data_IF_501708050453
#
_entry.id   IF_501708050453
#
_cell.length_a   1.000
_cell.length_b   1.000
_cell.length_c   1.000
_cell.angle_alpha   90.00
_cell.angle_beta   90.00
_cell.angle_gamma   90.00
#
_symmetry.space_group_name_H-M   'P 1'
#
loop_
_entity.id
_entity.type
_entity.pdbx_description
1 polymer ?
#
# COMPACT_ATOMS: atom_id res chain seq x y z
N UNK A 1 23.61 -18.75 -10.49
CA UNK A 1 22.75 -19.46 -11.14
C UNK A 1 21.50 -17.88 -11.02
N UNK A 2 21.68 -17.21 -11.81
CA UNK A 2 21.08 -15.77 -11.37
C UNK A 2 19.36 -16.18 -12.40
N UNK A 3 18.44 -16.24 -11.60
CA UNK A 3 16.95 -16.05 -12.37
C UNK A 3 16.43 -14.63 -13.16
N UNK A 4 16.16 -14.88 -14.36
CA UNK A 4 16.16 -14.01 -15.14
C UNK A 4 14.85 -13.67 -14.99
N UNK A 5 14.51 -12.55 -13.67
CA UNK A 5 13.33 -11.91 -13.89
C UNK A 5 12.65 -11.17 -14.42
N UNK A 6 13.31 -11.23 -15.89
CA UNK A 6 12.80 -10.16 -16.68
C UNK A 6 11.52 -10.29 -17.70
N UNK A 7 11.55 -12.01 -17.41
CA UNK A 7 9.75 -12.43 -18.29
C UNK A 7 8.90 -12.01 -17.51
N UNK A 8 8.75 -11.45 -16.48
CA UNK A 8 7.48 -11.52 -15.60
C UNK A 8 6.69 -10.22 -16.61
N UNK A 9 6.32 -10.62 -17.29
CA UNK A 9 4.07 -10.31 -17.26
C UNK A 9 4.38 -8.61 -17.89
N UNK A 10 4.63 -8.05 -18.94
CA UNK A 10 3.65 -6.83 -19.83
C UNK A 10 1.89 -7.57 -19.35
N UNK A 11 1.61 -7.19 -18.46
CA UNK A 11 0.02 -7.27 -18.43
C UNK A 11 -0.46 -7.48 -17.23
N UNK A 12 0.54 -8.56 -16.10
CA UNK A 12 0.31 -8.34 -14.67
C UNK A 12 0.54 -7.34 -13.64
N UNK A 13 -0.84 -6.89 -12.99
CA UNK A 13 -0.26 -5.78 -11.87
C UNK A 13 -0.13 -6.27 -10.88
N UNK A 14 0.60 -7.24 -10.39
CA UNK A 14 0.43 -8.24 -9.40
C UNK A 14 2.14 -7.60 -8.81
N UNK A 15 2.73 -6.99 -9.34
CA UNK A 15 4.26 -5.81 -9.23
C UNK A 15 3.61 -4.24 -8.20
N UNK A 16 2.41 -3.83 -8.92
CA UNK A 16 2.04 -2.87 -8.02
C UNK A 16 1.31 -3.34 -6.95
N UNK A 17 0.60 -4.45 -6.76
CA UNK A 17 0.14 -5.05 -5.30
C UNK A 17 1.51 -5.90 -3.89
N UNK A 18 2.47 -6.11 -5.05
CA UNK A 18 3.24 -7.12 -4.52
C UNK A 18 4.70 -6.46 -3.87
N UNK A 19 5.27 -7.25 -2.74
CA UNK A 19 5.80 -6.43 -1.42
C UNK A 19 7.22 -6.71 -1.19
N UNK A 20 7.72 -6.83 -2.19
CA UNK A 20 9.53 -7.24 -2.28
C UNK A 20 10.51 -6.38 -1.72
N UNK A 21 10.09 -5.40 -1.41
CA UNK A 21 11.00 -4.43 -0.84
C UNK A 21 10.69 -3.78 0.71
N UNK A 22 9.48 -3.66 1.32
CA UNK A 22 9.26 -3.13 2.61
C UNK A 22 8.64 -4.15 3.21
N UNK A 23 9.16 -4.35 4.34
CA UNK A 23 8.54 -5.25 5.68
C UNK A 23 7.80 -4.96 6.34
N UNK A 24 6.92 -3.62 6.44
CA UNK A 24 6.25 -2.80 6.96
C UNK A 24 4.76 -3.35 5.94
N UNK A 25 4.78 -3.22 5.00
CA UNK A 25 3.49 -3.62 4.41
C UNK A 25 2.85 -5.10 4.28
N UNK A 26 3.50 -5.89 4.26
CA UNK A 26 3.41 -7.20 4.66
C UNK A 26 2.91 -7.66 6.11
N UNK A 27 3.91 -7.28 6.49
CA UNK A 27 3.22 -6.86 9.13
C UNK A 27 2.09 -6.24 9.01
N UNK A 28 1.39 -5.12 8.03
CA UNK A 28 0.12 -4.64 8.28
C UNK A 28 -0.74 -5.66 7.49
N UNK A 29 -0.53 -6.42 6.44
CA UNK A 29 -1.64 -7.52 5.82
C UNK A 29 -1.73 -8.54 6.94
N UNK A 30 -0.89 -9.27 7.57
CA UNK A 30 -0.63 -10.16 8.21
C UNK A 30 -1.53 -9.75 9.84
N UNK A 31 -1.66 -8.88 10.21
CA UNK A 31 -2.06 -8.18 11.53
C UNK A 31 -0.81 -8.23 12.52
N UNK A 32 0.57 -7.99 12.74
CA UNK A 32 1.84 -8.59 13.48
C UNK A 32 2.49 -7.38 13.32
N UNK A 33 1.88 -5.89 13.14
CA UNK A 33 2.86 -4.85 13.31
C UNK A 33 3.26 -4.16 14.71
N UNK A 34 4.25 -3.50 14.27
CA UNK A 34 5.01 -3.23 15.17
C UNK A 34 4.10 -2.05 16.49
N UNK A 35 5.02 -1.96 17.59
CA UNK A 35 3.60 -0.93 18.72
C UNK A 35 3.52 0.56 18.12
N UNK A 36 4.94 0.95 17.42
CA UNK A 36 5.19 2.47 16.92
C UNK A 36 4.25 2.48 15.95
N UNK A 37 3.55 1.64 14.79
CA UNK A 37 2.69 1.54 13.61
C UNK A 37 1.15 1.15 13.94
N UNK A 38 0.77 1.07 15.11
CA UNK A 38 -0.38 0.74 16.16
C UNK A 38 -1.14 2.54 15.87
N UNK A 39 0.43 3.09 16.65
CA UNK A 39 -0.40 4.83 16.53
C UNK A 39 -0.73 4.90 15.07
N UNK A 40 -0.26 4.66 14.27
CA UNK A 40 -0.24 5.63 12.67
C UNK A 40 -1.81 4.99 12.43
N UNK A 41 -1.85 3.51 12.20
CA UNK A 41 -3.18 2.91 12.07
C UNK A 41 -4.10 3.04 12.38
N UNK A 42 -3.93 4.04 14.22
CA UNK A 42 -5.41 4.60 14.47
C UNK A 42 -5.75 5.81 14.28
N UNK A 43 -4.42 6.42 13.99
CA UNK A 43 -4.41 8.02 13.52
C UNK A 43 -5.18 7.95 12.35
N UNK A 44 -5.02 7.23 11.20
CA UNK A 44 -5.51 6.75 9.78
C UNK A 44 -6.84 6.18 9.68
N UNK A 45 -7.65 5.68 10.69
CA UNK A 45 -8.44 5.04 10.97
C UNK A 45 -9.99 6.36 11.56
N UNK A 46 -8.87 7.33 12.57
CA UNK A 46 -9.94 8.55 12.75
C UNK A 46 -10.48 9.33 11.47
N UNK A 47 -8.68 9.56 10.99
CA UNK A 47 -9.59 10.38 9.68
C UNK A 47 -10.71 9.93 8.81
N UNK A 48 -10.21 8.88 8.06
CA UNK A 48 -10.78 8.14 7.56
C UNK A 48 -12.51 7.64 7.89
N UNK A 49 -12.72 7.62 9.32
CA UNK A 49 -14.08 7.72 9.90
C UNK A 49 -14.35 8.80 9.84
N UNK A 50 -13.61 9.98 10.02
CA UNK A 50 -14.58 11.28 9.73
C UNK A 50 -14.56 11.82 8.37
N UNK A 51 -13.57 11.49 7.75
CA UNK A 51 -14.49 11.81 5.95
C UNK A 51 -15.73 10.70 5.91
N UNK A 52 -15.70 9.93 6.59
CA UNK A 52 -17.04 9.13 6.00
C UNK A 52 -18.29 9.53 6.55
N UNK A 53 -18.08 9.95 8.13
CA UNK A 53 -19.18 10.81 8.77
C UNK A 53 -19.51 11.72 7.94
N UNK A 54 -18.47 12.50 7.14
CA UNK A 54 -19.23 13.31 6.37
C UNK A 54 -19.31 13.04 5.28
N UNK A 55 -19.99 12.38 4.91
CA UNK A 55 -20.91 11.87 3.58
C UNK A 55 -19.48 11.47 2.49
N UNK A 56 -18.45 11.68 2.63
CA UNK A 56 -17.30 10.94 1.91
C UNK A 56 -17.44 9.31 1.17
N UNK A 57 -18.45 9.79 0.03
CA UNK A 57 -18.58 8.53 -0.91
C UNK A 57 -17.30 7.54 -1.03
N UNK A 58 -17.46 6.20 -0.84
CA UNK A 58 -16.26 4.94 -0.93
C UNK A 58 -15.15 5.56 -2.15
N UNK A 59 -14.16 5.46 -2.17
CA UNK A 59 -13.32 5.91 -3.30
C UNK A 59 -13.22 4.86 -4.12
N UNK A 60 -13.34 5.14 -4.92
CA UNK A 60 -13.13 4.22 -6.58
C UNK A 60 -11.47 3.43 -6.45
N UNK A 61 -10.52 4.33 -5.32
CA UNK A 61 -9.62 4.16 -5.61
C UNK A 61 -8.42 4.63 -4.51
N UNK A 62 -7.69 3.93 -3.54
CA UNK A 62 -7.13 4.97 -2.47
C UNK A 62 -5.30 4.49 -3.01
N UNK A 63 -4.55 5.52 -3.12
CA UNK A 63 -3.35 5.42 -3.48
C UNK A 63 -2.96 6.09 -2.40
N UNK A 64 -1.64 5.28 -1.68
CA UNK A 64 -0.56 5.47 -0.74
C UNK A 64 0.48 5.10 -1.16
N UNK A 65 1.93 6.03 -0.43
CA UNK A 65 3.30 5.41 -0.46
C UNK A 65 3.54 4.55 0.64
N UNK A 66 3.23 3.53 0.90
CA UNK A 66 3.70 2.63 1.67
C UNK A 66 3.72 3.18 3.42
N UNK A 67 3.02 3.90 3.78
CA UNK A 67 2.93 4.27 5.50
C UNK A 67 1.80 3.35 5.81
N UNK A 68 2.82 2.66 7.19
CA UNK A 68 2.06 1.40 7.89
C UNK A 68 0.57 2.04 8.70
N UNK A 69 -0.52 1.19 8.60
CA UNK A 69 -1.46 1.44 8.82
C UNK A 69 -2.54 2.14 7.87
N UNK A 70 -2.60 2.69 7.06
CA UNK A 70 -3.56 2.91 6.18
C UNK A 70 -4.21 1.96 5.92
N UNK A 71 -3.77 0.97 5.00
CA UNK A 71 -4.52 -0.27 4.33
C UNK A 71 -5.40 -0.95 5.37
N UNK A 72 -5.29 -1.13 6.51
CA UNK A 72 -5.90 -1.75 7.25
C UNK A 72 -7.17 -0.48 7.61
N UNK A 73 -7.21 0.73 7.88
CA UNK A 73 -7.82 1.86 8.39
C UNK A 73 -8.54 1.88 7.27
N UNK A 74 -8.29 1.96 6.29
CA UNK A 74 -8.81 1.93 4.98
C UNK A 74 -10.21 0.66 4.43
N UNK A 75 -9.54 -0.35 4.99
CA UNK A 75 -10.19 -1.61 4.78
C UNK A 75 -11.42 -1.49 5.91
N UNK A 76 -11.52 -1.07 6.86
CA UNK A 76 -12.47 -0.88 8.10
C UNK A 76 -13.43 0.50 7.79
N UNK A 77 -12.65 1.39 6.75
CA UNK A 77 -13.92 2.58 6.55
C UNK A 77 -14.23 1.98 5.23
N UNK A 78 -13.91 1.65 4.48
CA UNK A 78 -14.03 1.80 2.84
C UNK A 78 -14.20 0.38 2.00
N UNK A 79 -14.43 -0.52 2.94
CA UNK A 79 -14.15 -1.59 2.45
C UNK A 79 -13.84 -2.14 0.77
N UNK A 80 -15.13 -1.47 -0.27
CA UNK A 80 -15.05 -1.23 -1.47
C UNK A 80 -13.57 -0.75 -2.52
N UNK A 81 -13.31 0.16 -1.56
CA UNK A 81 -12.18 0.87 -2.50
C UNK A 81 -11.01 -0.04 -3.00
N UNK A 82 -10.43 0.21 -4.21
CA UNK A 82 -9.47 -0.04 -4.78
C UNK A 82 -7.71 -0.21 -3.51
N UNK A 83 -7.14 -0.64 -4.10
CA UNK A 83 -5.95 -0.35 -3.50
C UNK A 83 -4.62 -0.12 -4.15
N UNK A 84 -3.91 0.79 -4.16
CA UNK A 84 -3.05 0.93 -5.26
C UNK A 84 -1.25 1.70 -4.82
N UNK A 85 -0.60 1.27 -4.71
CA UNK A 85 0.70 1.75 -4.41
C UNK A 85 0.97 3.13 -5.55
N UNK A 86 1.86 4.42 -4.90
CA UNK A 86 1.75 5.67 -5.76
C UNK A 86 2.96 5.78 -6.69
N UNK A 87 3.01 5.37 -7.84
CA UNK A 87 3.59 5.24 -9.18
C UNK A 87 4.97 5.96 -8.88
N UNK A 88 5.13 7.42 -8.84
CA UNK A 88 5.90 8.30 -8.14
C UNK A 88 6.54 8.09 -7.00
N UNK A 89 6.69 7.43 -5.81
CA UNK A 89 7.32 7.07 -5.11
C UNK A 89 7.66 5.56 -5.08
N UNK A 90 7.09 4.52 -6.28
CA UNK A 90 8.25 3.59 -6.72
C UNK A 90 9.10 3.38 -8.15
N UNK A 91 8.49 4.54 -8.83
CA UNK A 91 9.51 4.77 -10.14
C UNK A 91 11.24 5.21 -9.64
N UNK A 92 11.18 5.70 -8.66
CA UNK A 92 12.84 6.35 -8.15
C UNK A 92 13.41 4.62 -7.83
N UNK A 93 12.15 4.23 -6.89
CA UNK A 93 13.26 2.93 -6.48
C UNK A 93 13.53 2.17 -7.77
N UNK A 94 12.53 1.83 -8.74
CA UNK A 94 13.09 0.87 -10.06
C UNK A 94 14.09 1.81 -10.64
N UNK A 95 14.09 3.35 -10.71
CA UNK A 95 15.24 4.04 -11.93
C UNK A 95 16.81 3.44 -11.23
N UNK A 96 16.59 3.68 -9.23
CA UNK A 96 17.77 2.98 -8.92
C UNK A 96 18.30 2.15 -8.89
N UNK A 97 17.88 0.68 -9.24
CA UNK A 97 18.33 -0.66 -9.40
C UNK A 97 18.86 -0.74 -10.89
N UNK A 98 18.49 0.46 -11.90
CA UNK A 98 19.36 0.47 -13.43
C UNK A 98 20.49 0.61 -13.18
N UNK A 99 21.51 -0.20 -14.08
CA UNK A 99 22.51 -0.15 -14.49
C UNK A 99 22.90 1.71 -14.43
N UNK A 100 24.27 2.24 -14.52
CA UNK A 100 24.17 3.35 -15.17
C UNK A 100 24.58 3.13 -16.40
#
# INVERSE_FOLDING_TARGET
MAVDQSRATRGDLSWSRGTACEPGYEASLRGNMLPTSLLASESWADLLRDAKWRDMRTPVLAVETSTLGFWVALREAFLQAKEQRCWSYKAPHVVAMLPK
#
